data_IF_850722007634
#
_entry.id   IF_850722007634
#
_cell.length_a   1.000
_cell.length_b   1.000
_cell.length_c   1.000
_cell.angle_alpha   90.00
_cell.angle_beta   90.00
_cell.angle_gamma   90.00
#
_symmetry.space_group_name_H-M   'P 1'
#
loop_
_entity.id
_entity.type
_entity.pdbx_description
1 polymer ?
#
# COMPACT_ATOMS: atom_id res chain seq x y z
N UNK A 1 29.80 15.32 2.38
CA UNK A 1 28.73 15.18 2.71
C UNK A 1 27.74 15.33 1.34
N UNK A 2 27.39 14.66 0.89
CA UNK A 2 26.31 14.99 -0.19
C UNK A 2 24.93 14.65 -0.20
N UNK A 3 24.09 16.11 -0.06
CA UNK A 3 22.67 16.06 -0.13
C UNK A 3 21.86 16.48 -1.29
N UNK A 4 20.63 15.70 -1.76
CA UNK A 4 19.76 16.64 -2.48
C UNK A 4 18.37 16.58 -2.13
N UNK A 5 17.89 17.93 -2.64
CA UNK A 5 16.58 18.35 -2.63
C UNK A 5 15.82 17.58 -3.50
N UNK A 6 14.79 17.01 -3.44
CA UNK A 6 13.92 16.59 -4.57
C UNK A 6 12.03 17.40 -4.00
N UNK A 7 12.11 17.94 -4.86
CA UNK A 7 10.92 18.67 -5.34
C UNK A 7 9.99 17.90 -5.96
N UNK A 8 8.94 18.27 -5.47
CA UNK A 8 7.43 17.95 -6.93
C UNK A 8 6.73 19.39 -6.97
N UNK A 9 6.68 19.96 -7.81
CA UNK A 9 5.88 20.99 -8.25
C UNK A 9 4.72 20.30 -8.82
N UNK A 10 3.16 20.77 -9.06
CA UNK A 10 2.21 20.91 -9.66
C UNK A 10 1.91 21.58 -10.40
N UNK A 11 2.07 21.88 -11.57
CA UNK A 11 1.62 22.77 -12.65
C UNK A 11 0.63 21.87 -13.52
N UNK A 12 -0.42 23.13 -13.86
CA UNK A 12 -1.65 22.42 -14.80
C UNK A 12 -1.70 20.98 -14.33
N UNK A 13 -1.96 20.64 -13.03
CA UNK A 13 -2.57 18.80 -12.51
C UNK A 13 -1.05 17.75 -13.41
N UNK A 14 -0.08 18.31 -14.03
CA UNK A 14 1.18 17.42 -13.75
C UNK A 14 1.57 17.43 -12.43
N UNK A 15 2.25 16.65 -12.61
CA UNK A 15 3.63 16.53 -11.05
C UNK A 15 5.06 16.03 -11.89
N UNK A 16 5.41 17.42 -12.02
CA UNK A 16 7.15 17.93 -12.17
C UNK A 16 8.14 17.25 -10.80
N UNK A 17 8.50 16.33 -11.36
CA UNK A 17 9.92 16.09 -10.15
C UNK A 17 10.94 16.82 -10.21
N UNK A 18 11.67 17.58 -9.37
CA UNK A 18 13.05 18.11 -9.82
C UNK A 18 13.85 17.87 -8.44
N UNK A 19 15.21 18.01 -8.43
CA UNK A 19 16.51 17.27 -8.04
C UNK A 19 17.27 18.40 -8.23
N UNK A 20 17.35 19.14 -6.72
CA UNK A 20 18.46 20.49 -6.77
C UNK A 20 19.57 19.71 -5.87
N UNK A 21 21.01 19.41 -6.00
CA UNK A 21 21.92 19.33 -4.76
C UNK A 21 22.00 20.93 -4.22
N UNK A 22 22.07 20.40 -2.87
CA UNK A 22 22.27 21.09 -2.02
C UNK A 22 23.99 21.43 -1.48
N UNK A 23 24.32 22.17 -1.30
CA UNK A 23 25.46 22.59 -0.43
C UNK A 23 25.31 22.49 0.78
N UNK A 24 25.87 21.67 1.66
CA UNK A 24 26.26 21.31 2.94
C UNK A 24 27.32 22.67 3.47
N UNK A 25 27.25 22.52 4.23
CA UNK A 25 28.20 24.19 4.76
C UNK A 25 28.14 24.10 6.64
N UNK A 26 29.11 24.02 7.08
CA UNK A 26 29.42 24.39 8.32
C UNK A 26 28.16 25.38 9.12
N UNK A 27 27.69 24.67 10.61
CA UNK A 27 26.80 25.62 11.13
C UNK A 27 27.84 26.51 11.47
N UNK A 28 26.95 27.91 11.51
CA UNK A 28 27.51 29.14 12.45
C UNK A 28 26.71 29.69 13.20
N UNK A 29 25.57 29.07 13.55
CA UNK A 29 24.48 29.49 14.84
C UNK A 29 23.92 30.97 14.09
N UNK A 30 23.89 31.16 13.06
CA UNK A 30 23.28 32.23 12.43
C UNK A 30 21.99 32.21 11.95
N UNK A 31 21.47 30.84 12.02
CA UNK A 31 20.17 30.66 11.01
C UNK A 31 18.91 30.59 12.34
N UNK A 32 18.24 31.70 12.54
CA UNK A 32 16.98 31.57 13.34
C UNK A 32 15.67 31.68 12.42
N UNK A 33 15.47 31.34 11.16
CA UNK A 33 14.28 30.36 10.93
C UNK A 33 14.34 29.34 10.38
N UNK A 34 12.89 29.00 10.10
CA UNK A 34 12.72 27.38 10.12
C UNK A 34 13.91 26.44 9.63
N UNK A 35 13.55 25.94 11.33
CA UNK A 35 15.04 24.77 11.09
C UNK A 35 14.43 23.41 11.26
N UNK A 36 14.91 22.50 10.62
CA UNK A 36 14.35 21.10 10.56
C UNK A 36 16.02 20.29 11.47
N UNK A 37 15.82 20.19 12.55
CA UNK A 37 16.86 19.48 12.88
C UNK A 37 16.77 17.94 13.09
N UNK A 38 18.12 17.17 12.91
CA UNK A 38 18.51 15.64 12.51
C UNK A 38 19.61 14.85 13.31
N UNK A 39 19.00 14.16 13.74
CA UNK A 39 19.36 13.63 15.10
C UNK A 39 19.68 11.91 14.67
N UNK A 40 21.17 11.95 14.00
CA UNK A 40 20.81 10.38 13.41
C UNK A 40 21.43 9.42 13.83
N UNK A 41 22.09 9.68 15.31
CA UNK A 41 22.29 9.02 16.15
C UNK A 41 21.13 8.86 17.41
N UNK A 42 20.35 9.28 16.99
CA UNK A 42 19.15 8.85 17.78
C UNK A 42 18.03 7.53 17.64
N UNK A 43 17.64 6.49 17.29
CA UNK A 43 17.39 5.43 17.23
C UNK A 43 15.57 5.03 17.97
N UNK A 44 15.04 4.95 17.39
CA UNK A 44 13.88 4.09 17.91
C UNK A 44 13.45 2.84 17.26
N UNK A 45 12.37 2.91 16.87
CA UNK A 45 11.93 1.54 16.17
C UNK A 45 12.78 1.16 14.72
N UNK A 46 12.72 0.20 13.97
CA UNK A 46 13.22 -0.26 13.35
C UNK A 46 11.94 -0.38 12.28
N UNK A 47 12.05 0.50 10.94
CA UNK A 47 10.51 0.43 9.69
C UNK A 47 11.16 -0.87 9.30
N UNK A 48 9.72 -1.95 9.27
CA UNK A 48 9.71 -2.91 8.56
C UNK A 48 9.59 -2.79 6.76
N UNK A 49 9.10 -1.99 6.59
CA UNK A 49 8.63 -1.50 5.16
C UNK A 49 7.90 -0.48 4.96
N UNK A 50 7.54 -0.36 3.56
CA UNK A 50 6.53 0.76 3.22
C UNK A 50 5.57 0.11 2.29
N UNK A 51 4.32 0.47 1.92
CA UNK A 51 3.58 -0.41 0.87
C UNK A 51 2.21 0.65 0.92
N UNK A 52 1.08 -0.33 -0.02
CA UNK A 52 -0.05 0.37 -0.25
C UNK A 52 -1.20 -0.84 -0.42
N UNK A 53 -2.84 -0.20 0.08
CA UNK A 53 -3.60 -0.88 0.44
C UNK A 53 -3.72 -1.36 -1.11
N UNK A 54 -3.96 -2.92 -1.28
CA UNK A 54 -4.54 -3.68 -2.15
C UNK A 54 -5.59 -3.96 -2.05
N UNK A 55 -6.83 -4.04 -2.83
CA UNK A 55 -8.33 -4.12 -3.06
C UNK A 55 -8.56 -4.69 -3.82
N UNK A 56 -10.24 -4.92 -3.78
CA UNK A 56 -10.81 -5.99 -4.80
C UNK A 56 -10.93 -5.15 -5.58
N UNK A 57 -11.73 -3.51 -5.66
CA UNK A 57 -11.71 -2.61 -6.67
C UNK A 57 -10.55 -2.38 -7.67
N UNK A 58 -9.17 -2.05 -6.79
CA UNK A 58 -8.28 -2.00 -7.60
C UNK A 58 -7.53 -3.41 -8.55
N UNK A 59 -7.77 -4.53 -7.99
CA UNK A 59 -7.23 -5.63 -8.50
C UNK A 59 -8.32 -5.88 -10.18
N UNK A 60 -9.50 -5.38 -10.09
CA UNK A 60 -10.91 -5.90 -10.86
C UNK A 60 -9.99 -5.03 -12.09
N UNK A 61 -9.56 -3.80 -11.50
CA UNK A 61 -9.40 -2.39 -12.24
C UNK A 61 -8.23 -2.83 -13.05
N UNK A 62 -7.30 -3.65 -12.60
CA UNK A 62 -6.22 -4.04 -13.07
C UNK A 62 -6.21 -4.55 -14.30
N UNK A 63 -7.19 -5.39 -13.61
CA UNK A 63 -7.19 -6.67 -14.92
C UNK A 63 -8.21 -6.38 -15.92
N UNK A 64 -8.49 -4.97 -16.41
CA UNK A 64 -9.13 -4.02 -17.38
C UNK A 64 -8.18 -3.40 -18.17
N UNK A 65 -6.90 -3.24 -17.50
CA UNK A 65 -6.44 -2.54 -18.45
C UNK A 65 -4.84 -2.97 -19.27
N UNK A 66 -4.64 -2.62 -20.16
CA UNK A 66 -3.93 -3.38 -21.02
C UNK A 66 -2.53 -3.35 -20.72
N UNK A 67 -1.77 -4.59 -20.48
CA UNK A 67 -0.84 -5.22 -20.02
C UNK A 67 0.52 -4.76 -20.13
N UNK A 68 0.96 -3.44 -21.28
CA UNK A 68 2.44 -2.24 -21.31
C UNK A 68 1.92 -1.69 -19.90
N UNK A 69 0.27 -1.56 -19.47
CA UNK A 69 0.27 -0.43 -18.37
C UNK A 69 0.03 -1.32 -17.33
N UNK A 70 -0.01 -2.30 -17.09
CA UNK A 70 0.10 -2.93 -16.17
C UNK A 70 1.35 -3.35 -15.26
N UNK A 71 2.14 -3.62 -16.05
CA UNK A 71 3.79 -4.17 -16.50
C UNK A 71 4.07 -2.16 -15.41
N UNK A 72 3.41 -1.15 -16.14
CA UNK A 72 4.37 0.03 -15.73
C UNK A 72 4.24 -0.13 -14.08
N UNK A 73 2.72 -0.30 -14.03
CA UNK A 73 1.67 -0.09 -13.13
C UNK A 73 3.29 -0.58 -11.61
N UNK A 74 3.13 -1.95 -12.15
CA UNK A 74 3.42 -3.13 -11.02
C UNK A 74 5.33 -2.86 -10.92
N UNK A 75 5.92 -2.43 -11.99
CA UNK A 75 7.10 -1.64 -11.85
C UNK A 75 7.82 -0.42 -11.26
N UNK A 76 6.60 0.15 -11.23
CA UNK A 76 6.45 1.86 -10.07
C UNK A 76 6.28 1.12 -8.78
N UNK A 77 5.48 0.47 -8.74
CA UNK A 77 5.28 0.29 -7.31
C UNK A 77 6.05 -0.24 -6.25
N UNK A 78 6.52 -1.48 -7.36
CA UNK A 78 7.52 -3.00 -6.43
C UNK A 78 8.34 -2.94 -7.54
N UNK A 79 8.78 -2.60 -8.39
CA UNK A 79 9.77 -2.71 -8.91
C UNK A 79 11.17 -1.90 -8.50
N UNK A 80 12.68 -2.63 -8.47
CA UNK A 80 13.81 -2.45 -7.96
C UNK A 80 13.94 -0.78 -8.66
N UNK A 81 13.72 -0.84 -9.46
CA UNK A 81 14.17 1.26 -9.63
C UNK A 81 12.27 1.85 -9.44
N UNK A 82 11.56 1.14 -8.85
CA UNK A 82 10.24 2.19 -8.72
C UNK A 82 10.29 2.35 -6.94
N UNK A 83 9.03 2.48 -6.26
CA UNK A 83 8.77 2.62 -5.02
C UNK A 83 9.56 1.87 -3.85
N UNK A 84 9.41 0.24 -4.47
CA UNK A 84 10.11 -0.96 -3.95
C UNK A 84 9.08 -1.30 -2.86
N UNK A 85 8.13 -1.62 -2.76
CA UNK A 85 6.87 -1.55 -1.42
C UNK A 85 7.22 -2.81 -1.21
N UNK A 86 7.70 -3.11 -0.47
CA UNK A 86 7.78 -5.23 0.64
C UNK A 86 5.98 -5.19 1.49
N UNK A 87 5.39 -3.84 1.86
CA UNK A 87 4.48 -4.50 2.16
C UNK A 87 3.13 -3.99 1.79
N UNK A 88 2.22 -4.79 1.62
CA UNK A 88 0.61 -3.93 1.37
C UNK A 88 -0.65 -4.37 2.51
N UNK A 89 -1.51 -3.68 2.20
CA UNK A 89 -2.68 -4.04 3.26
C UNK A 89 -3.86 -4.61 2.11
N UNK A 90 -4.24 -5.17 2.43
CA UNK A 90 -5.96 -5.70 2.11
C UNK A 90 -6.96 -5.91 3.49
N UNK A 91 -8.10 -6.17 2.97
CA UNK A 91 -9.27 -6.02 3.76
C UNK A 91 -9.51 -8.00 3.67
N UNK A 92 -9.92 -8.08 4.97
CA UNK A 92 -10.65 -9.15 5.23
C UNK A 92 -12.29 -9.37 5.77
N UNK A 93 -13.26 -10.02 4.55
CA UNK A 93 -14.47 -9.36 4.32
C UNK A 93 -14.97 -8.64 3.39
N UNK A 94 -15.42 -7.93 3.04
CA UNK A 94 -16.09 -6.41 2.23
C UNK A 94 -15.62 -5.54 3.01
N UNK A 95 -15.31 -4.20 2.28
CA UNK A 95 -15.13 -2.89 2.56
C UNK A 95 -15.19 -1.96 1.23
N UNK A 96 -15.58 -0.74 1.61
CA UNK A 96 -15.85 0.34 0.95
C UNK A 96 -14.97 0.56 -0.44
N UNK A 97 -14.17 -0.67 -0.76
CA UNK A 97 -13.44 -0.57 -1.78
C UNK A 97 -13.52 -1.71 -2.81
N UNK A 98 -14.84 -2.90 -1.97
CA UNK A 98 -15.40 -3.96 -2.81
C UNK A 98 -16.28 -3.43 -3.73
N UNK A 99 -16.40 -5.24 -4.73
CA UNK A 99 -17.27 -4.63 -6.16
C UNK A 99 -18.41 -5.01 -5.29
N UNK A 100 -19.02 -5.27 -4.47
CA UNK A 100 -20.09 -5.46 -3.20
C UNK A 100 -20.59 -6.00 -2.23
N UNK A 101 -21.07 -6.56 -1.10
CA UNK A 101 -20.98 -6.65 0.42
C UNK A 101 -21.02 -8.53 0.03
N UNK A 102 -19.88 -8.99 1.03
CA UNK A 102 -19.79 -10.25 0.86
C UNK A 102 -19.03 -10.62 2.34
N UNK A 103 -19.14 -11.89 2.84
CA UNK A 103 -18.39 -12.14 4.00
C UNK A 103 -17.62 -13.22 3.58
N UNK A 104 -16.38 -14.03 4.55
CA UNK A 104 -15.75 -15.06 3.99
C UNK A 104 -16.03 -16.18 4.60
N UNK A 105 -17.32 -16.02 5.66
CA UNK A 105 -18.17 -17.19 6.31
C UNK A 105 -19.64 -16.53 6.30
N UNK A 106 -20.47 -17.21 5.98
CA UNK A 106 -21.96 -16.96 5.75
C UNK A 106 -22.65 -17.46 6.37
N UNK A 107 -22.98 -18.61 6.95
CA UNK A 107 -23.24 -19.29 7.85
C UNK A 107 -23.25 -19.04 9.29
N UNK A 108 -23.86 -18.50 10.15
CA UNK A 108 -23.43 -17.53 11.01
C UNK A 108 -23.59 -19.10 12.40
N UNK A 109 -24.12 -20.40 11.97
CA UNK A 109 -24.14 -21.27 13.26
C UNK A 109 -22.98 -21.98 13.06
N UNK A 110 -22.03 -21.62 11.89
CA UNK A 110 -21.03 -22.27 11.31
C UNK A 110 -19.90 -21.86 12.02
N UNK A 111 -19.55 -22.37 13.43
CA UNK A 111 -18.32 -22.38 14.21
C UNK A 111 -16.77 -23.09 14.11
N UNK A 112 -17.17 -23.83 13.07
CA UNK A 112 -15.95 -24.68 12.75
C UNK A 112 -15.63 -24.44 11.44
N UNK A 113 -15.97 -22.92 10.80
CA UNK A 113 -15.35 -22.29 9.78
C UNK A 113 -15.39 -23.21 8.17
N UNK A 114 -16.33 -24.37 8.36
CA UNK A 114 -16.71 -25.06 6.92
C UNK A 114 -17.25 -24.30 5.62
N UNK A 115 -18.16 -23.06 6.08
CA UNK A 115 -18.23 -22.44 5.35
C UNK A 115 -17.58 -20.97 4.36
N UNK A 116 -15.91 -21.05 4.99
CA UNK A 116 -15.53 -19.99 4.93
C UNK A 116 -14.66 -20.30 3.73
N UNK A 117 -14.25 -19.28 2.76
CA UNK A 117 -14.12 -19.10 1.26
C UNK A 117 -13.33 -18.27 0.88
N UNK A 118 -12.49 -17.90 0.54
CA UNK A 118 -11.45 -16.84 -0.04
C UNK A 118 -11.99 -17.16 -1.84
N UNK A 119 -12.99 -17.56 -2.19
CA UNK A 119 -13.35 -17.36 -3.75
C UNK A 119 -13.15 -15.85 -4.15
N UNK A 120 -13.96 -14.67 -3.76
CA UNK A 120 -13.70 -13.32 -4.02
C UNK A 120 -12.15 -13.06 -4.09
N UNK A 121 -11.56 -13.31 -2.52
CA UNK A 121 -10.10 -12.74 -2.93
C UNK A 121 -9.12 -13.44 -4.36
N UNK A 122 -9.08 -14.86 -4.34
CA UNK A 122 -9.19 -15.63 -5.82
C UNK A 122 -9.21 -14.72 -7.20
N UNK A 123 -9.63 -14.18 -7.18
CA UNK A 123 -10.25 -13.12 -8.27
C UNK A 123 -9.47 -12.38 -8.49
N UNK A 124 -9.30 -11.48 -7.50
CA UNK A 124 -8.80 -10.20 -7.79
C UNK A 124 -7.65 -9.72 -7.11
N UNK A 125 -7.70 -9.87 -5.71
CA UNK A 125 -6.71 -9.98 -4.67
C UNK A 125 -5.26 -10.88 -4.62
N UNK A 126 -5.98 -11.88 -4.56
CA UNK A 126 -4.69 -12.45 -4.80
C UNK A 126 -3.67 -12.72 -5.76
N UNK A 127 -4.32 -12.85 -7.06
CA UNK A 127 -3.14 -12.59 -8.45
C UNK A 127 -3.13 -10.87 -8.37
N UNK A 128 -3.42 -10.37 -7.56
CA UNK A 128 -2.92 -9.23 -7.73
C UNK A 128 -1.35 -8.85 -6.68
N UNK A 129 -1.45 -9.95 -5.38
CA UNK A 129 -0.51 -9.63 -4.39
C UNK A 129 0.71 -10.86 -5.07
N UNK A 130 0.57 -11.65 -6.13
CA UNK A 130 1.34 -12.14 -6.81
C UNK A 130 2.13 -11.70 -7.91
N UNK A 131 1.67 -11.33 -8.10
CA UNK A 131 2.04 -10.00 -9.55
C UNK A 131 2.95 -9.07 -8.47
N UNK A 132 2.61 -8.36 -7.74
CA UNK A 132 3.29 -7.71 -6.60
C UNK A 132 4.62 -8.38 -6.47
N UNK A 133 4.43 -9.56 -5.99
CA UNK A 133 5.89 -10.63 -5.11
C UNK A 133 6.99 -10.53 -6.34
N UNK A 134 6.12 -11.12 -7.95
CA UNK A 134 7.04 -11.36 -8.85
C UNK A 134 7.55 -9.86 -9.68
N UNK A 135 7.63 -9.18 -9.40
CA UNK A 135 8.05 -7.37 -9.81
C UNK A 135 8.69 -7.11 -8.46
N UNK A 136 8.81 -7.42 -7.40
CA UNK A 136 9.36 -7.40 -6.20
C UNK A 136 10.36 -8.52 -6.37
N UNK A 137 10.34 -9.40 -6.78
CA UNK A 137 11.65 -10.36 -6.97
C UNK A 137 11.23 -10.81 -5.34
N UNK A 138 10.70 -11.18 -4.59
CA UNK A 138 10.69 -11.84 -3.40
C UNK A 138 9.45 -11.53 -3.04
N UNK A 139 8.92 -12.43 -1.68
CA UNK A 139 7.63 -12.03 -0.85
C UNK A 139 7.57 -10.55 0.03
N UNK A 140 6.06 -10.10 -0.19
CA UNK A 140 5.76 -9.10 0.51
C UNK A 140 5.20 -9.69 0.90
N UNK A 141 5.17 -8.46 2.76
CA UNK A 141 4.15 -8.78 3.87
C UNK A 141 2.79 -8.17 3.56
N UNK A 142 2.10 -8.90 4.27
CA UNK A 142 0.99 -8.88 3.88
C UNK A 142 -0.15 -8.93 5.02
N UNK A 143 -0.61 -7.58 5.34
CA UNK A 143 -1.83 -7.37 6.50
C UNK A 143 -3.12 -7.72 6.06
N UNK A 144 -3.67 -8.62 6.34
CA UNK A 144 -5.48 -8.50 6.72
C UNK A 144 -5.93 -7.42 7.49
N UNK A 145 -6.74 -6.97 7.40
CA UNK A 145 -7.95 -6.46 7.88
C UNK A 145 -9.41 -6.36 8.34
N UNK A 146 -10.19 -6.95 8.95
CA UNK A 146 -11.43 -6.53 8.83
C UNK A 146 -12.03 -5.62 8.55
N UNK A 147 -12.77 -4.97 7.96
CA UNK A 147 -13.39 -3.87 7.75
C UNK A 147 -15.17 -3.92 8.21
N UNK A 148 -15.62 -4.69 7.15
CA UNK A 148 -17.05 -5.38 7.34
C UNK A 148 -17.54 -6.49 7.70
N UNK A 149 -17.53 -6.88 8.73
CA UNK A 149 -17.31 -8.17 9.80
C UNK A 149 -19.17 -8.58 9.57
N UNK A 150 -19.10 -9.81 9.71
CA UNK A 150 -20.15 -10.45 8.88
C UNK A 150 -21.45 -9.87 9.72
N UNK A 151 -22.52 -9.57 9.60
CA UNK A 151 -23.32 -8.51 10.70
C UNK A 151 -24.02 -9.73 11.71
N UNK A 152 -23.80 -10.96 11.99
CA UNK A 152 -23.82 -12.14 13.03
C UNK A 152 -23.09 -11.65 14.19
N UNK A 153 -22.12 -10.82 13.55
CA UNK A 153 -20.80 -10.46 14.30
C UNK A 153 -20.82 -9.75 15.37
N UNK A 154 -21.58 -8.07 14.74
CA UNK A 154 -21.67 -6.87 14.90
C UNK A 154 -23.07 -6.93 16.06
N UNK A 155 -22.98 -5.83 17.02
CA UNK A 155 -24.07 -5.57 17.78
C UNK A 155 -25.28 -5.12 17.24
N UNK A 156 -24.81 -4.26 16.42
CA UNK A 156 -26.05 -3.44 15.60
C UNK A 156 -26.91 -4.24 14.35
N UNK A 157 -26.12 -5.79 14.23
CA UNK A 157 -26.63 -6.28 13.02
C UNK A 157 -26.66 -5.62 11.57
N UNK A 158 -25.97 -4.45 11.37
CA UNK A 158 -26.49 -4.09 10.23
C UNK A 158 -24.78 -3.30 9.94
N UNK A 159 -24.47 -3.58 8.53
CA UNK A 159 -23.24 -3.22 7.48
C UNK A 159 -23.16 -1.82 7.13
#
# INVERSE_FOLDING_TARGET
MIANKHTTLFDGGVANQITTPLQVVADDDTQEVQLLNLYPDIRYQTIDGFGGAITEAAGSVLRQMPEETVEKILQGYFGAEGLRYNFVRTHLDSCDFSLGNYSAVTDPQDKEFKTFSLARDEKYILPYIQLAEQYAGHKIGVMRTPRSPPAFMITNTHR
#
